data_IF_617778502994
#
_entry.id   IF_617778502994
#
_cell.length_a   1.000
_cell.length_b   1.000
_cell.length_c   1.000
_cell.angle_alpha   90.00
_cell.angle_beta   90.00
_cell.angle_gamma   90.00
#
_symmetry.space_group_name_H-M   'P 1'
#
loop_
_entity.id
_entity.type
_entity.pdbx_description
1 polymer ?
#
# COMPACT_ATOMS: atom_id res chain seq x y z
N UNK A 1 -7.90 -12.33 -14.00
CA UNK A 1 -7.11 -12.52 -14.72
C UNK A 1 -6.20 -11.39 -13.25
N UNK A 2 -5.03 -12.41 -13.13
CA UNK A 2 -4.41 -11.36 -11.98
C UNK A 2 -3.44 -10.07 -12.34
N UNK A 3 -3.91 -9.14 -11.86
CA UNK A 3 -3.74 -7.49 -12.24
C UNK A 3 -1.86 -7.57 -12.18
N UNK A 4 -1.10 -6.79 -12.75
CA UNK A 4 0.25 -7.20 -12.69
C UNK A 4 0.30 -6.05 -11.33
N UNK A 5 1.50 -6.27 -10.30
CA UNK A 5 1.32 -5.62 -9.16
C UNK A 5 2.88 -4.72 -9.65
N UNK A 6 2.53 -3.47 -9.03
CA UNK A 6 3.69 -2.45 -8.96
C UNK A 6 4.92 -2.96 -8.18
N UNK A 7 5.63 -3.50 -8.40
CA UNK A 7 6.56 -4.11 -7.46
C UNK A 7 7.81 -2.71 -6.92
N UNK A 8 8.23 -1.92 -7.67
CA UNK A 8 8.71 -0.25 -7.73
C UNK A 8 7.93 0.44 -6.51
N UNK A 9 6.55 0.11 -6.54
CA UNK A 9 5.64 1.07 -5.69
C UNK A 9 5.61 0.54 -4.24
N UNK A 10 5.52 -0.89 -4.62
CA UNK A 10 5.61 -1.69 -3.31
C UNK A 10 7.00 -1.62 -2.41
N UNK A 11 7.67 -1.37 -2.98
CA UNK A 11 9.36 -1.26 -2.31
C UNK A 11 9.05 -0.29 -1.82
N UNK A 12 9.13 0.79 -2.57
CA UNK A 12 8.72 2.42 -2.06
C UNK A 12 7.92 2.60 -0.88
N UNK A 13 7.13 1.85 -0.67
CA UNK A 13 6.08 2.10 0.59
C UNK A 13 6.58 1.35 1.41
N UNK A 14 7.00 -0.01 1.67
CA UNK A 14 7.85 -0.39 2.41
C UNK A 14 9.38 -0.09 2.97
N UNK A 15 9.80 0.48 2.11
CA UNK A 15 10.67 1.53 2.73
C UNK A 15 10.32 2.88 3.17
N UNK A 16 8.98 3.13 3.43
CA UNK A 16 8.53 4.46 3.42
C UNK A 16 8.44 4.48 5.22
N UNK A 17 8.98 5.55 6.03
CA UNK A 17 9.15 5.51 7.51
C UNK A 17 8.31 6.61 7.81
N UNK A 18 7.56 7.10 6.95
CA UNK A 18 7.04 8.60 7.57
C UNK A 18 5.47 7.92 8.02
N UNK A 19 5.08 8.16 9.07
CA UNK A 19 4.24 7.54 10.48
C UNK A 19 2.93 8.23 9.87
N UNK A 20 3.13 9.34 9.24
CA UNK A 20 1.32 10.41 8.86
C UNK A 20 1.12 9.29 7.54
N UNK A 21 1.99 8.68 6.96
CA UNK A 21 1.32 8.38 5.93
C UNK A 21 1.24 6.94 5.96
N UNK A 22 -0.16 6.30 5.63
CA UNK A 22 -0.44 4.93 5.34
C UNK A 22 -0.72 4.45 3.90
N UNK A 23 0.27 3.13 3.56
CA UNK A 23 0.65 2.95 2.20
C UNK A 23 0.05 1.66 2.04
N UNK A 24 -0.98 1.30 0.92
CA UNK A 24 -2.30 0.19 0.27
C UNK A 24 -1.76 -0.19 -0.67
N UNK A 25 -1.44 -1.47 -0.89
CA UNK A 25 -1.60 -2.01 -2.54
C UNK A 25 -2.97 -2.38 -2.90
N UNK A 26 -3.69 -1.37 -3.95
CA UNK A 26 -5.08 -1.74 -4.37
C UNK A 26 -4.80 -2.83 -5.52
N UNK A 27 -5.25 -3.97 -5.08
CA UNK A 27 -5.38 -4.98 -5.86
C UNK A 27 -6.09 -5.49 -7.57
N UNK A 28 -6.86 -4.69 -7.45
CA UNK A 28 -7.91 -4.19 -8.34
C UNK A 28 -6.73 -3.62 -9.98
N UNK A 29 -6.00 -2.23 -9.41
CA UNK A 29 -5.00 -1.91 -10.27
C UNK A 29 -3.55 -2.13 -9.82
N UNK A 30 -3.19 -3.29 -8.88
CA UNK A 30 -1.79 -3.06 -8.83
C UNK A 30 -1.14 -2.29 -9.03
N UNK A 31 -1.51 -0.90 -8.16
CA UNK A 31 -0.73 -0.01 -7.69
C UNK A 31 -1.15 0.74 -6.17
N UNK A 32 0.18 1.57 -5.81
CA UNK A 32 0.24 1.51 -4.23
C UNK A 32 -0.64 3.00 -4.04
N UNK A 33 -1.58 2.76 -3.06
CA UNK A 33 -2.20 4.43 -2.89
C UNK A 33 -1.92 4.85 -1.64
N UNK A 34 -1.21 5.87 -1.29
CA UNK A 34 -0.82 6.79 -0.37
C UNK A 34 -2.34 7.57 0.16
N UNK A 35 -2.36 7.19 1.62
CA UNK A 35 -3.44 7.81 2.27
C UNK A 35 -2.36 9.03 3.33
N UNK A 36 -2.43 10.12 3.43
CA UNK A 36 -1.99 11.25 4.52
C UNK A 36 -2.92 11.49 5.62
N UNK A 37 -2.45 10.86 6.23
CA UNK A 37 -3.52 10.97 7.78
C UNK A 37 -3.73 12.64 8.32
N UNK A 38 -2.78 13.33 7.61
CA UNK A 38 -2.88 14.79 8.46
C UNK A 38 -3.88 15.92 7.38
N UNK A 39 -4.19 15.11 6.39
CA UNK A 39 -4.53 15.56 5.21
C UNK A 39 -6.01 15.60 5.24
N UNK A 40 -6.82 16.56 5.64
CA UNK A 40 -8.23 16.81 6.02
C UNK A 40 -9.16 17.06 4.84
N UNK A 41 -8.86 17.04 3.43
CA UNK A 41 -9.16 17.38 2.20
C UNK A 41 -10.17 16.19 1.69
N UNK A 42 -11.29 16.54 1.25
CA UNK A 42 -12.16 15.99 0.94
C UNK A 42 -11.74 15.35 0.24
N UNK A 43 -10.75 15.04 -1.14
CA UNK A 43 -10.36 14.07 -1.06
C UNK A 43 -9.77 12.99 -0.82
N UNK A 44 -8.80 13.63 0.29
CA UNK A 44 -8.12 12.06 1.19
C UNK A 44 -9.41 11.58 2.01
N UNK A 45 -10.29 12.21 2.70
CA UNK A 45 -11.51 11.59 3.14
C UNK A 45 -12.11 10.45 2.60
N UNK A 46 -12.15 11.19 1.44
CA UNK A 46 -12.79 9.99 0.52
C UNK A 46 -11.97 8.68 0.40
N UNK A 47 -10.88 9.00 -0.09
CA UNK A 47 -9.97 8.30 -0.77
C UNK A 47 -9.92 6.92 1.00
N UNK A 48 -9.69 7.78 2.26
CA UNK A 48 -9.63 6.83 3.05
C UNK A 48 -10.84 6.27 3.51
N UNK A 49 -12.06 6.63 3.36
CA UNK A 49 -12.68 6.28 3.38
C UNK A 49 -13.06 4.95 2.63
N UNK A 50 -12.90 5.30 1.25
CA UNK A 50 -12.62 3.70 0.27
C UNK A 50 -11.75 2.86 0.62
N UNK A 51 -10.65 2.98 1.23
CA UNK A 51 -9.45 2.27 1.91
C UNK A 51 -10.46 1.64 2.96
N UNK A 52 -10.48 1.97 3.88
CA UNK A 52 -11.01 1.04 5.17
C UNK A 52 -12.41 0.64 4.33
N UNK A 53 -13.52 0.78 3.64
CA UNK A 53 -14.66 0.06 3.10
C UNK A 53 -14.28 -1.32 2.44
N UNK A 54 -13.24 -1.03 1.74
CA UNK A 54 -12.40 -2.13 1.03
C UNK A 54 -11.45 -2.63 1.26
N UNK A 55 -11.23 -2.85 2.60
CA UNK A 55 -9.78 -3.24 3.16
C UNK A 55 -9.93 -4.46 3.39
N UNK A 56 -8.55 -5.37 3.29
CA UNK A 56 -8.98 -6.30 2.84
C UNK A 56 -9.59 -7.60 2.07
N UNK A 57 -10.15 -6.99 1.43
CA UNK A 57 -10.55 -7.41 0.19
C UNK A 57 -10.47 -6.70 -1.17
N UNK A 58 -10.08 -5.83 -1.25
CA UNK A 58 -8.93 -4.84 -2.19
C UNK A 58 -7.73 -4.43 -2.15
N UNK A 59 -7.77 -3.70 -0.88
CA UNK A 59 -6.32 -2.70 -0.41
C UNK A 59 -5.82 -3.99 0.67
N UNK A 60 -4.68 -4.05 0.49
CA UNK A 60 -3.97 -4.54 1.59
C UNK A 60 -2.43 -3.35 2.00
N UNK A 61 -2.66 -3.49 3.45
CA UNK A 61 -1.75 -2.40 4.10
C UNK A 61 -0.56 -2.86 4.06
N UNK A 62 0.61 -2.45 3.36
CA UNK A 62 1.64 -2.04 3.42
C UNK A 62 2.93 -1.60 4.61
N UNK A 63 2.88 -2.46 5.48
CA UNK A 63 3.96 -1.91 6.57
C UNK A 63 5.10 -1.58 6.74
N UNK A 64 5.07 -0.43 6.22
CA UNK A 64 6.25 0.08 6.31
C UNK A 64 7.49 0.04 7.85
N UNK A 65 8.77 0.94 7.23
CA UNK A 65 9.88 1.02 8.13
C UNK A 65 11.24 -0.18 7.80
N UNK A 66 10.65 -0.68 6.59
CA UNK A 66 12.29 -1.18 6.10
C UNK A 66 12.76 -0.26 4.83
N UNK A 67 13.69 0.31 5.76
CA UNK A 67 14.66 1.69 4.75
C UNK A 67 15.43 0.96 3.89
N UNK A 68 15.53 -0.68 4.12
CA UNK A 68 16.59 -1.65 3.38
C UNK A 68 15.98 -2.46 2.40
N UNK A 69 14.54 -1.71 2.03
CA UNK A 69 13.36 -2.86 0.78
C UNK A 69 13.86 -2.58 -0.35
N UNK A 70 14.59 -3.94 -0.64
CA UNK A 70 15.03 -4.56 -1.87
C UNK A 70 13.83 -5.82 -2.60
N UNK A 71 13.92 -6.23 -3.80
CA UNK A 71 12.98 -6.88 -4.27
C UNK A 71 13.10 -8.40 -3.96
N UNK A 72 13.68 -8.82 -2.79
CA UNK A 72 13.62 -9.96 -1.56
C UNK A 72 12.47 -9.65 -0.44
N UNK A 73 12.79 -8.12 -0.16
CA UNK A 73 11.88 -7.45 0.95
C UNK A 73 9.96 -7.63 -0.01
N UNK A 74 10.09 -6.87 -1.23
CA UNK A 74 8.76 -7.70 -1.70
C UNK A 74 8.12 -8.72 -2.04
N UNK A 75 8.82 -9.43 -2.78
CA UNK A 75 8.47 -11.22 -2.37
C UNK A 75 8.01 -11.41 -1.47
N UNK A 76 9.01 -11.44 -0.29
CA UNK A 76 8.50 -12.13 1.29
C UNK A 76 6.73 -11.52 1.68
N UNK A 77 6.80 -10.01 1.44
CA UNK A 77 5.72 -9.53 1.64
C UNK A 77 4.23 -9.90 0.75
N UNK A 78 5.03 -9.94 -0.47
CA UNK A 78 3.59 -10.42 -1.47
C UNK A 78 3.08 -11.89 -1.10
N UNK A 79 4.23 -12.56 -0.86
CA UNK A 79 4.20 -14.34 -0.39
C UNK A 79 3.39 -14.31 1.44
N UNK A 80 3.87 -13.17 2.21
CA UNK A 80 2.87 -12.87 2.99
C UNK A 80 1.45 -12.73 3.38
N UNK A 81 1.40 -11.81 1.96
CA UNK A 81 -0.28 -11.46 1.65
C UNK A 81 -1.11 -12.65 1.28
N UNK A 82 -0.01 -13.52 0.89
CA UNK A 82 -0.80 -14.46 0.00
C UNK A 82 -1.00 -14.04 -1.68
N UNK A 83 -0.43 -13.04 -2.21
CA UNK A 83 -0.33 -12.95 -3.26
C UNK A 83 0.66 -13.28 -4.70
#
# INVERSE_FOLDING_TARGET
>A
MAVPLNRDQIRAALAQNDPSLSMYLDLETGTVVRVDETDSSPDMEALRNEVMEKYGDRFRYISGGNSAADDAAVSSWLEGEGL
#
